data_IF_887667024444
#
_entry.id   IF_887667024444
#
_cell.length_a   1.000
_cell.length_b   1.000
_cell.length_c   1.000
_cell.angle_alpha   90.00
_cell.angle_beta   90.00
_cell.angle_gamma   90.00
#
_symmetry.space_group_name_H-M   'P 1'
#
loop_
_entity.id
_entity.type
_entity.pdbx_description
1 polymer ?
#
# COMPACT_ATOMS: atom_id res chain seq x y z
N UNK A 1 2.89 -5.72 -20.15
CA UNK A 1 3.86 -5.27 -19.17
C UNK A 1 5.59 -6.24 -19.32
N UNK A 2 6.72 -5.26 -19.44
CA UNK A 2 8.16 -6.02 -19.84
C UNK A 2 9.10 -6.53 -19.39
N UNK A 3 9.18 -7.41 -19.35
CA UNK A 3 10.13 -8.73 -18.26
C UNK A 3 8.91 -9.08 -17.27
N UNK A 4 7.80 -9.02 -17.12
CA UNK A 4 6.61 -9.58 -16.36
C UNK A 4 6.44 -8.04 -15.03
N UNK A 5 6.85 -7.08 -15.21
CA UNK A 5 7.24 -6.28 -14.35
C UNK A 5 6.11 -4.78 -14.63
N UNK A 6 5.11 -4.58 -14.15
CA UNK A 6 3.79 -3.53 -14.51
C UNK A 6 4.39 -1.74 -14.55
N UNK A 7 5.47 -1.75 -13.36
CA UNK A 7 6.93 -0.66 -13.46
C UNK A 7 7.78 -1.19 -14.09
N UNK A 8 8.27 -1.31 -15.24
CA UNK A 8 9.56 -1.74 -15.78
C UNK A 8 10.38 -0.26 -15.65
N UNK A 9 11.97 -0.97 -15.38
CA UNK A 9 12.71 0.02 -15.56
C UNK A 9 13.70 -0.06 -16.88
N UNK A 10 14.11 1.16 -17.57
CA UNK A 10 14.35 1.54 -19.11
C UNK A 10 15.68 0.56 -19.49
N UNK A 11 15.98 0.03 -18.21
CA UNK A 11 17.47 -0.50 -18.60
C UNK A 11 17.18 -2.30 -17.84
N UNK A 12 16.79 -2.68 -16.73
CA UNK A 12 16.88 -4.17 -16.74
C UNK A 12 15.84 -3.99 -15.14
N UNK A 13 14.75 -5.00 -14.72
CA UNK A 13 14.30 -5.00 -14.08
C UNK A 13 13.33 -4.40 -13.49
N UNK A 14 12.52 -3.66 -12.41
CA UNK A 14 11.87 -2.97 -11.55
C UNK A 14 12.17 -1.67 -11.50
N UNK A 15 11.16 -0.52 -11.72
CA UNK A 15 11.60 0.79 -10.93
C UNK A 15 12.10 0.99 -9.24
N UNK A 16 13.36 1.38 -8.95
CA UNK A 16 13.84 1.73 -7.69
C UNK A 16 12.85 2.42 -7.24
N UNK A 17 13.08 2.70 -5.73
CA UNK A 17 11.97 2.97 -4.75
C UNK A 17 12.23 4.99 -5.10
N UNK A 18 13.45 5.09 -5.09
CA UNK A 18 14.17 6.55 -6.04
C UNK A 18 13.11 7.09 -6.68
N UNK A 19 12.83 6.16 -7.77
CA UNK A 19 12.41 6.54 -8.97
C UNK A 19 11.05 7.72 -8.40
N UNK A 20 10.34 6.95 -7.89
CA UNK A 20 8.91 8.41 -7.52
C UNK A 20 9.72 9.38 -6.64
N UNK A 21 10.27 9.07 -5.54
CA UNK A 21 10.85 9.78 -4.66
C UNK A 21 11.45 10.98 -5.62
N UNK A 22 12.39 10.83 -6.78
CA UNK A 22 13.15 12.09 -7.08
C UNK A 22 12.07 12.50 -8.45
N UNK A 23 11.51 12.10 -9.12
CA UNK A 23 10.23 12.36 -9.46
C UNK A 23 9.47 13.48 -8.57
N UNK A 24 8.77 13.14 -7.10
CA UNK A 24 8.02 14.28 -6.43
C UNK A 24 8.98 15.21 -6.17
N UNK A 25 10.28 15.37 -5.97
CA UNK A 25 10.98 16.21 -5.95
C UNK A 25 11.38 17.58 -6.91
N UNK A 26 11.86 16.65 -7.94
CA UNK A 26 11.95 17.72 -9.15
C UNK A 26 10.70 18.31 -9.24
N UNK A 27 9.39 17.80 -9.24
CA UNK A 27 7.97 18.79 -9.24
C UNK A 27 7.70 19.44 -8.38
N UNK A 28 8.55 19.40 -7.14
CA UNK A 28 8.57 20.30 -6.02
C UNK A 28 7.33 20.37 -4.69
N UNK A 29 7.20 19.10 -5.21
CA UNK A 29 5.57 18.30 -4.60
C UNK A 29 6.05 18.05 -2.89
N UNK A 30 5.28 18.66 -1.89
CA UNK A 30 5.42 18.43 -0.87
C UNK A 30 5.03 17.31 -0.04
N UNK A 31 4.51 16.27 -0.82
CA UNK A 31 4.13 14.70 -0.65
C UNK A 31 5.24 13.90 -0.99
N UNK A 32 5.57 12.85 -0.20
CA UNK A 32 6.50 11.56 0.01
C UNK A 32 5.57 10.66 -0.41
N UNK A 33 6.59 9.72 -1.31
CA UNK A 33 5.88 8.15 -1.43
C UNK A 33 5.06 7.45 -0.34
N UNK A 34 5.92 7.93 0.86
CA UNK A 34 5.11 7.04 2.16
C UNK A 34 4.05 7.66 2.43
N UNK A 35 3.62 8.68 2.92
CA UNK A 35 2.73 9.49 2.49
C UNK A 35 1.17 8.97 1.98
N UNK A 36 1.09 8.30 1.27
CA UNK A 36 0.49 7.28 0.27
C UNK A 36 -0.40 6.90 1.18
N UNK A 37 0.76 6.25 1.96
CA UNK A 37 -0.22 5.14 2.58
C UNK A 37 -0.52 5.87 4.20
N UNK A 38 0.18 6.55 4.27
CA UNK A 38 -0.67 7.31 5.69
C UNK A 38 -1.87 7.91 5.15
N UNK A 39 -1.98 8.91 4.31
CA UNK A 39 -3.17 9.79 3.67
C UNK A 39 -4.54 8.58 3.21
N UNK A 40 -3.98 6.94 2.95
CA UNK A 40 -5.09 6.11 2.74
C UNK A 40 -5.74 5.43 4.18
N UNK A 41 -4.38 5.11 5.00
CA UNK A 41 -4.79 4.92 6.14
C UNK A 41 -6.23 5.71 7.13
N UNK A 42 -5.84 7.05 7.34
CA UNK A 42 -6.71 8.17 7.72
C UNK A 42 -7.65 8.13 6.93
N UNK A 43 -7.84 7.99 5.74
CA UNK A 43 -9.18 8.11 5.15
C UNK A 43 -9.78 6.91 5.31
N UNK A 44 -9.74 6.00 5.01
CA UNK A 44 -10.35 4.67 5.51
C UNK A 44 -10.65 5.45 6.62
N UNK A 45 -9.95 5.24 7.88
CA UNK A 45 -10.61 5.62 9.10
C UNK A 45 -11.59 6.91 9.01
N UNK A 46 -11.58 8.16 8.72
CA UNK A 46 -12.46 8.99 8.11
C UNK A 46 -13.37 9.14 7.32
N UNK A 47 -14.00 8.48 6.58
CA UNK A 47 -14.11 8.71 5.29
C UNK A 47 -15.09 7.12 4.94
N UNK A 48 -15.21 6.22 5.60
CA UNK A 48 -15.63 4.52 5.28
C UNK A 48 -15.75 4.16 6.52
N UNK A 49 -16.31 2.59 6.42
CA UNK A 49 -16.89 2.38 8.04
C UNK A 49 -16.03 0.81 7.38
N UNK A 50 -14.69 1.21 7.12
CA UNK A 50 -13.79 -0.19 7.07
C UNK A 50 -13.13 -0.45 8.02
N UNK A 51 -13.90 -1.53 8.67
CA UNK A 51 -13.01 -2.32 10.12
C UNK A 51 -11.73 -2.36 9.97
N UNK A 52 -10.92 -1.94 11.02
CA UNK A 52 -9.26 -1.58 11.57
C UNK A 52 -8.19 -2.64 10.73
N UNK A 53 -8.97 -3.78 11.00
CA UNK A 53 -8.76 -4.96 10.46
C UNK A 53 -8.42 -4.98 8.96
N UNK A 54 -9.55 -4.76 7.65
CA UNK A 54 -9.64 -4.63 6.72
C UNK A 54 -8.29 -3.53 6.37
N UNK A 55 -8.83 -2.29 6.76
CA UNK A 55 -7.96 -1.19 6.92
C UNK A 55 -6.27 -1.67 6.57
N UNK A 56 -6.29 -2.32 7.40
CA UNK A 56 -4.61 -2.64 7.86
C UNK A 56 -4.08 -3.62 6.76
N UNK A 57 -4.93 -4.85 6.71
CA UNK A 57 -4.88 -5.70 5.59
C UNK A 57 -4.52 -5.35 3.87
N UNK A 58 -5.51 -3.72 3.74
CA UNK A 58 -5.48 -3.22 2.61
C UNK A 58 -3.69 -2.94 2.41
N UNK A 59 -3.62 -2.08 3.74
CA UNK A 59 -2.07 -1.64 3.89
C UNK A 59 -0.85 -2.70 3.43
N UNK A 60 -1.35 -4.05 3.48
CA UNK A 60 -0.87 -5.27 3.97
C UNK A 60 0.30 -5.21 5.34
N UNK A 61 0.01 -4.47 6.56
CA UNK A 61 0.11 -4.37 7.17
C UNK A 61 -0.05 -5.66 8.08
N UNK A 62 1.17 -6.61 9.26
CA UNK A 62 0.18 -7.75 9.78
C UNK A 62 0.03 -7.13 10.93
N UNK A 63 -1.58 -7.61 11.30
CA UNK A 63 -2.75 -7.28 12.35
C UNK A 63 -2.46 -8.39 13.28
N UNK A 64 -2.42 -8.46 14.88
CA UNK A 64 -2.67 -8.83 15.83
C UNK A 64 -1.46 -9.79 16.27
N UNK A 65 -1.38 -10.69 16.72
CA UNK A 65 -0.38 -11.59 17.78
C UNK A 65 -0.27 -12.49 16.73
N UNK A 66 0.76 -13.46 17.27
CA UNK A 66 1.35 -14.77 16.54
C UNK A 66 -0.55 -15.76 16.49
N UNK A 67 -0.65 -15.57 17.76
CA UNK A 67 -1.96 -16.60 17.86
C UNK A 67 -3.32 -16.59 17.25
N UNK A 68 -3.65 -14.89 17.20
CA UNK A 68 -4.28 -14.29 16.35
C UNK A 68 -3.87 -14.46 15.23
N UNK A 69 -3.35 -14.33 14.63
CA UNK A 69 -3.04 -14.62 12.89
C UNK A 69 -3.10 -16.09 12.54
N UNK A 70 -2.56 -16.95 13.32
CA UNK A 70 -2.80 -17.95 13.15
C UNK A 70 -4.56 -18.92 12.95
N UNK A 71 -5.00 -17.87 13.62
CA UNK A 71 -6.68 -18.65 13.62
C UNK A 71 -7.28 -17.67 12.66
N UNK A 72 -7.05 -16.22 11.82
CA UNK A 72 -7.29 -15.37 11.11
C UNK A 72 -6.85 -16.13 9.90
N UNK A 73 -7.65 -16.68 9.20
CA UNK A 73 -7.71 -16.93 8.03
C UNK A 73 -8.18 -16.21 6.71
N UNK A 74 -8.75 -15.19 7.13
CA UNK A 74 -9.54 -14.68 6.15
C UNK A 74 -8.41 -13.16 5.37
N UNK A 75 -8.34 -12.90 4.26
CA UNK A 75 -7.58 -12.08 3.72
C UNK A 75 -8.39 -10.71 3.43
N UNK A 76 -9.65 -10.96 3.87
CA UNK A 76 -10.83 -9.86 3.47
C UNK A 76 -10.86 -9.29 2.33
N UNK A 77 -10.34 -10.38 1.30
CA UNK A 77 -10.43 -9.72 -0.51
C UNK A 77 -12.08 -9.28 -0.64
N UNK A 78 -13.12 -9.38 -0.54
CA UNK A 78 -14.26 -9.13 -1.13
C UNK A 78 -14.70 -7.75 0.25
N UNK A 79 -14.17 -7.63 1.26
CA UNK A 79 -14.28 -6.25 1.87
C UNK A 79 -13.25 -5.13 1.54
N UNK A 80 -12.26 -5.55 0.67
CA UNK A 80 -11.15 -4.79 0.39
C UNK A 80 -11.40 -4.62 -1.15
N UNK A 81 -12.65 -5.01 -1.41
CA UNK A 81 -12.75 -4.51 -3.19
C UNK A 81 -14.25 -3.39 -3.34
N UNK A 82 -14.79 -3.19 -1.93
CA UNK A 82 -15.73 -2.54 -1.51
C UNK A 82 -15.69 -0.83 -1.48
#
# INVERSE_FOLDING_TARGET
>A
ARGGFLFPSIRRGVVSDMTLSRYMERRKLEARPHGFRSSLRDWLAECTDAPHEVAETVLGHKVGGAVERAYRRTDFIDQRAK
#
